data_IF_880365251926
#
_entry.id   IF_880365251926
#
_cell.length_a   1.000
_cell.length_b   1.000
_cell.length_c   1.000
_cell.angle_alpha   90.00
_cell.angle_beta   90.00
_cell.angle_gamma   90.00
#
_symmetry.space_group_name_H-M   'P 1'
#
loop_
_entity.id
_entity.type
_entity.pdbx_description
1 polymer ?
#
# COMPACT_ATOMS: atom_id res chain seq x y z
N UNK A 1 -2.16 -14.24 17.43
CA UNK A 1 -2.44 -14.98 16.04
C UNK A 1 -1.44 -15.17 14.92
N UNK A 2 -1.37 -16.26 14.70
CA UNK A 2 -0.55 -16.50 13.52
C UNK A 2 -1.49 -16.00 12.05
N UNK A 3 -0.78 -15.08 11.40
CA UNK A 3 -1.38 -14.89 10.41
C UNK A 3 -1.98 -16.61 9.37
N UNK A 4 -2.97 -17.43 9.41
CA UNK A 4 -3.19 -17.61 8.40
C UNK A 4 -3.49 -17.67 6.97
N UNK A 5 -2.57 -18.23 6.21
CA UNK A 5 -2.65 -17.65 4.96
C UNK A 5 -3.25 -18.65 4.09
N UNK A 6 -4.22 -19.55 4.67
CA UNK A 6 -4.80 -20.52 4.02
C UNK A 6 -5.73 -20.24 2.64
N UNK A 7 -6.67 -19.10 3.10
CA UNK A 7 -7.25 -18.37 2.70
C UNK A 7 -6.45 -17.69 1.25
N UNK A 8 -5.68 -17.17 1.73
CA UNK A 8 -4.97 -16.38 -0.02
C UNK A 8 -4.63 -17.34 -0.56
N UNK A 9 -3.75 -18.71 -0.52
CA UNK A 9 -3.97 -19.74 -1.49
C UNK A 9 -4.61 -20.47 -2.38
N UNK A 10 -6.56 -20.26 -1.62
CA UNK A 10 -7.78 -20.43 -2.14
C UNK A 10 -7.59 -19.30 -3.13
N UNK A 11 -7.04 -18.21 -3.45
CA UNK A 11 -7.43 -17.08 -4.48
C UNK A 11 -6.76 -17.49 -5.98
N UNK A 12 -7.95 -18.60 -6.95
CA UNK A 12 -7.16 -18.69 -8.03
C UNK A 12 -6.24 -17.53 -8.46
N UNK A 13 -6.17 -16.44 -8.52
CA UNK A 13 -5.37 -15.26 -9.07
C UNK A 13 -4.78 -14.57 -8.35
N UNK A 14 -3.46 -15.01 -8.74
CA UNK A 14 -2.79 -13.81 -7.82
C UNK A 14 -2.64 -12.52 -8.11
N UNK A 15 -2.22 -11.25 -7.15
CA UNK A 15 -2.49 -10.09 -7.64
C UNK A 15 -1.69 -9.66 -8.58
N UNK A 16 -0.42 -9.97 -8.48
CA UNK A 16 0.81 -9.66 -9.31
C UNK A 16 1.15 -10.82 -9.88
N UNK A 17 1.73 -11.12 -10.79
CA UNK A 17 2.58 -12.30 -11.67
C UNK A 17 3.81 -11.62 -11.65
N UNK A 18 4.58 -10.52 -11.39
CA UNK A 18 5.62 -10.82 -11.37
C UNK A 18 6.13 -9.56 -10.56
N UNK A 19 7.70 -9.24 -10.42
CA UNK A 19 7.79 -8.01 -10.01
C UNK A 19 7.49 -6.46 -10.68
N UNK A 20 7.41 -7.16 -11.89
CA UNK A 20 7.96 -5.30 -12.82
C UNK A 20 6.04 -5.26 -12.81
N UNK A 21 5.01 -6.41 -12.80
CA UNK A 21 3.83 -5.83 -12.37
C UNK A 21 3.41 -5.60 -10.94
N UNK A 22 4.06 -5.52 -10.45
CA UNK A 22 4.35 -4.96 -8.63
C UNK A 22 4.67 -3.81 -8.79
N UNK A 23 5.59 -3.17 -9.43
CA UNK A 23 6.41 -2.05 -9.65
C UNK A 23 4.97 -1.24 -9.92
N UNK A 24 4.77 -1.94 -11.13
CA UNK A 24 4.00 -0.67 -11.63
C UNK A 24 2.78 -0.26 -11.19
N UNK A 25 1.75 -1.21 -10.55
CA UNK A 25 1.15 -0.99 -9.37
C UNK A 25 1.23 0.14 -8.49
N UNK A 26 2.21 -0.55 -7.39
CA UNK A 26 2.65 0.46 -7.05
C UNK A 26 3.08 2.17 -6.51
N UNK A 27 3.82 2.13 -8.04
CA UNK A 27 3.44 3.53 -8.55
C UNK A 27 2.89 4.16 -9.27
N UNK A 28 1.51 4.06 -9.52
CA UNK A 28 0.88 4.17 -10.33
C UNK A 28 -0.61 4.19 -9.09
N UNK A 29 -0.96 3.22 -7.98
CA UNK A 29 -2.12 2.88 -7.41
C UNK A 29 -1.68 3.23 -6.25
N UNK A 30 -0.50 3.25 -5.33
CA UNK A 30 0.19 3.88 -4.01
C UNK A 30 0.76 4.89 -3.78
N UNK A 31 1.65 4.69 -4.87
CA UNK A 31 2.76 6.64 -4.41
C UNK A 31 2.49 7.39 -5.18
N UNK A 32 1.69 7.12 -6.12
CA UNK A 32 1.07 8.61 -6.82
C UNK A 32 0.12 9.28 -6.40
N UNK A 33 -0.85 8.18 -5.88
CA UNK A 33 -2.30 9.03 -4.58
C UNK A 33 -1.58 9.34 -3.38
N UNK A 34 0.12 9.00 -2.89
CA UNK A 34 0.49 9.28 -1.86
C UNK A 34 0.88 11.13 -2.19
N UNK A 35 1.54 11.01 -3.08
CA UNK A 35 2.50 12.49 -3.95
C UNK A 35 1.39 12.99 -4.48
N UNK A 36 0.19 12.76 -4.64
CA UNK A 36 -1.19 13.68 -4.84
C UNK A 36 -1.46 14.27 -3.73
N UNK A 37 -1.38 13.49 -2.47
CA UNK A 37 -2.19 14.03 -1.44
C UNK A 37 -1.06 15.05 -0.96
N UNK A 38 -0.01 14.99 -0.93
CA UNK A 38 1.28 15.48 -0.13
C UNK A 38 1.40 16.92 -0.69
N UNK A 39 1.56 16.84 -2.49
CA UNK A 39 1.41 18.06 -3.05
C UNK A 39 0.74 19.05 -2.78
N UNK A 40 -0.96 18.53 -2.54
CA UNK A 40 -2.06 19.12 -2.44
C UNK A 40 -2.09 20.03 -0.98
N UNK A 41 -0.89 19.53 -0.26
CA UNK A 41 -1.08 19.69 1.49
C UNK A 41 -0.18 20.67 1.51
N UNK A 42 -0.27 21.62 2.50
CA UNK A 42 0.87 22.45 3.10
C UNK A 42 2.03 21.10 4.10
N UNK A 43 3.47 21.46 3.84
CA UNK A 43 4.80 20.29 4.62
C UNK A 43 4.27 20.04 5.53
N UNK A 44 4.15 21.07 6.83
CA UNK A 44 3.24 20.99 8.14
C UNK A 44 2.87 19.47 8.05
N UNK A 45 1.99 19.14 6.94
CA UNK A 45 0.73 18.38 7.37
C UNK A 45 1.23 17.02 6.70
N UNK A 46 2.38 17.23 5.80
CA UNK A 46 2.49 15.55 5.36
C UNK A 46 3.05 14.50 6.35
N UNK A 47 3.58 14.67 7.54
CA UNK A 47 3.76 13.57 8.51
C UNK A 47 2.01 12.76 8.98
N UNK A 48 1.53 14.11 9.25
CA UNK A 48 -0.33 13.29 9.65
C UNK A 48 -0.80 12.52 8.28
N UNK A 49 -0.69 12.84 7.00
CA UNK A 49 -1.23 11.82 5.86
C UNK A 49 -0.31 10.99 5.50
N UNK A 50 1.02 11.02 6.15
CA UNK A 50 2.15 8.91 6.17
C UNK A 50 1.64 8.76 6.95
N UNK A 51 1.39 9.39 8.29
CA UNK A 51 0.48 8.62 9.65
C UNK A 51 -0.59 7.85 9.13
N UNK A 52 -2.13 9.01 8.09
CA UNK A 52 -3.16 7.90 7.80
C UNK A 52 -2.53 6.46 6.91
N UNK A 53 -1.63 6.71 5.77
CA UNK A 53 -1.35 5.80 5.39
C UNK A 53 -0.99 4.55 5.75
N UNK A 54 -0.09 4.74 6.55
CA UNK A 54 0.45 3.84 7.63
C UNK A 54 -0.73 3.13 8.22
N UNK A 55 -2.07 3.89 8.94
CA UNK A 55 -2.96 2.67 9.52
C UNK A 55 -3.90 2.67 8.60
N UNK A 56 -3.97 2.86 7.11
CA UNK A 56 -4.19 2.15 5.96
C UNK A 56 -3.84 0.88 5.91
N UNK A 57 -2.54 0.69 5.72
CA UNK A 57 -2.16 -0.27 5.39
C UNK A 57 -2.21 -1.92 7.29
N UNK A 58 -2.30 -1.05 8.17
CA UNK A 58 -2.91 -1.64 8.97
C UNK A 58 -3.81 -1.97 9.12
N UNK A 59 -5.17 -1.40 8.34
CA UNK A 59 -6.35 -1.96 8.77
C UNK A 59 -6.63 -2.83 7.45
N UNK A 60 -5.84 -2.31 6.44
CA UNK A 60 -5.70 -3.12 5.36
C UNK A 60 -5.63 -4.59 5.66
N UNK A 61 -4.03 -5.13 6.12
CA UNK A 61 -3.62 -6.32 6.94
C UNK A 61 -4.96 -7.21 8.07
N UNK A 62 -5.54 -6.21 8.46
CA UNK A 62 -6.79 -7.10 9.26
C UNK A 62 -7.74 -7.38 7.95
N UNK A 63 -7.82 -6.71 7.24
CA UNK A 63 -8.83 -7.00 6.33
C UNK A 63 -8.81 -8.20 5.10
N UNK A 64 -7.17 -8.78 5.23
CA UNK A 64 -7.16 -9.22 4.05
C UNK A 64 -7.90 -10.84 4.90
N UNK A 65 -7.70 -10.69 6.19
CA UNK A 65 -7.87 -12.41 7.05
C UNK A 65 -9.49 -12.90 6.65
N UNK A 66 -10.10 -11.90 5.68
CA UNK A 66 -11.90 -11.68 5.23
C UNK A 66 -11.92 -12.06 4.21
N UNK A 67 -12.82 -12.86 3.39
CA UNK A 67 -13.53 -12.97 2.29
C UNK A 67 -13.86 -11.75 1.56
N UNK A 68 -14.00 -11.27 0.02
CA UNK A 68 -14.14 -9.96 -0.45
C UNK A 68 -15.70 -9.47 -0.17
N UNK A 69 -16.98 -10.65 0.28
CA UNK A 69 -17.69 -10.02 0.34
C UNK A 69 -18.29 -9.27 1.94
N UNK A 70 -17.43 -9.71 2.79
CA UNK A 70 -17.08 -9.58 4.33
C UNK A 70 -16.46 -8.70 4.66
N UNK A 71 -15.17 -7.96 3.41
CA UNK A 71 -14.64 -6.66 3.39
C UNK A 71 -15.73 -5.26 3.36
N UNK A 72 -16.47 -5.87 2.17
CA UNK A 72 -17.00 -5.06 2.18
C UNK A 72 -18.43 -4.42 2.95
N UNK A 73 -19.12 -5.31 3.78
CA UNK A 73 -19.72 -5.23 4.63
C UNK A 73 -18.91 -4.45 6.17
N UNK A 74 -17.96 -4.52 5.48
CA UNK A 74 -16.95 -3.96 6.63
C UNK A 74 -16.59 -2.52 6.75
N UNK A 75 -16.84 -2.14 5.24
CA UNK A 75 -16.27 -0.64 4.75
C UNK A 75 -17.79 -0.28 4.90
N UNK A 76 -19.22 -0.64 4.55
CA UNK A 76 -20.17 0.11 5.21
C UNK A 76 -20.25 0.39 6.83
N UNK A 77 -20.23 -0.39 7.73
CA UNK A 77 -20.16 -0.27 9.07
C UNK A 77 -19.27 0.98 9.23
N UNK A 78 -17.78 1.18 8.84
CA UNK A 78 -17.61 2.08 8.82
C UNK A 78 -17.36 3.76 7.79
N UNK A 79 -18.47 3.43 7.39
CA UNK A 79 -19.31 4.96 6.54
C UNK A 79 -18.03 5.16 5.19
N UNK A 80 -17.38 4.09 4.79
CA UNK A 80 -16.43 4.93 4.03
C UNK A 80 -17.35 5.50 2.50
N UNK A 81 -16.61 6.13 1.85
CA UNK A 81 -17.30 6.81 0.60
C UNK A 81 -16.34 5.35 -0.48
N UNK A 82 -16.69 5.48 -1.65
CA UNK A 82 -16.29 4.90 -2.70
C UNK A 82 -14.68 5.01 -2.91
N UNK A 83 -14.30 6.46 -2.96
CA UNK A 83 -12.87 6.65 -2.93
C UNK A 83 -12.02 5.85 -1.94
N UNK A 84 -12.60 5.90 -0.32
CA UNK A 84 -11.79 5.28 0.54
C UNK A 84 -11.68 3.62 0.48
N UNK A 85 -13.24 3.13 0.00
CA UNK A 85 -13.37 1.72 -0.48
C UNK A 85 -12.26 1.54 -1.42
N UNK A 86 -12.19 2.11 -2.50
CA UNK A 86 -10.73 2.08 -3.72
C UNK A 86 -9.50 2.07 -2.99
N UNK A 87 -8.91 2.55 -2.25
CA UNK A 87 -7.76 3.07 -1.59
C UNK A 87 -7.75 2.15 -0.81
N UNK A 88 -8.53 1.07 0.40
CA UNK A 88 -8.48 0.25 0.90
C UNK A 88 -8.34 -1.28 0.34
N UNK A 89 -9.13 -1.22 -0.87
CA UNK A 89 -8.88 -2.62 -1.58
C UNK A 89 -7.75 -2.66 -2.38
N UNK A 90 -6.97 -1.29 -3.11
CA UNK A 90 -5.86 -1.28 -3.63
C UNK A 90 -4.89 -1.69 -2.16
N UNK A 91 -4.55 -1.10 -1.44
CA UNK A 91 -4.18 -1.31 0.03
C UNK A 91 -3.92 -3.00 0.53
N UNK A 92 -4.86 -3.40 0.10
CA UNK A 92 -5.24 -5.39 0.48
C UNK A 92 -4.38 -5.75 -1.00
N UNK A 93 -4.55 -5.48 -1.98
CA UNK A 93 -4.05 -5.90 -3.47
C UNK A 93 -3.04 -5.97 -2.90
N UNK A 94 -1.72 -4.82 -2.76
CA UNK A 94 -0.93 -4.35 -2.48
C UNK A 94 -0.05 -5.63 -1.13
N UNK A 95 -0.51 -5.71 -0.38
CA UNK A 95 -0.03 -6.29 0.66
C UNK A 95 0.23 -7.75 0.08
N UNK A 96 -1.41 -8.31 -0.06
CA UNK A 96 -1.62 -9.78 -1.05
C UNK A 96 -0.19 -10.11 -2.02
N UNK A 97 -0.04 -9.35 -3.02
CA UNK A 97 0.87 -9.02 -3.81
C UNK A 97 2.38 -9.54 -3.42
N UNK A 98 2.75 -8.46 -2.78
CA UNK A 98 3.76 -8.68 -1.63
C UNK A 98 4.29 -9.29 -1.01
N UNK A 99 3.27 -10.37 0.00
CA UNK A 99 3.66 -11.49 -0.09
C UNK A 99 3.62 -12.79 -0.81
N UNK A 100 2.78 -12.96 -1.37
CA UNK A 100 2.87 -13.29 -2.77
C UNK A 100 4.19 -13.41 -3.44
N UNK A 101 4.44 -12.52 -3.55
CA UNK A 101 5.88 -12.53 -4.16
C UNK A 101 7.17 -12.20 -3.57
N UNK A 102 7.00 -12.76 -2.25
CA UNK A 102 7.90 -12.90 -0.87
C UNK A 102 8.75 -11.13 -1.04
N UNK A 103 7.88 -10.16 -1.56
CA UNK A 103 8.77 -8.78 -1.11
C UNK A 103 8.87 -8.40 0.28
N UNK A 104 7.71 -8.86 0.97
CA UNK A 104 6.77 -9.23 2.58
C UNK A 104 6.86 -10.50 3.16
N UNK A 105 7.45 -10.63 4.35
CA UNK A 105 7.37 -11.43 5.01
C UNK A 105 5.39 -11.85 5.87
N UNK A 106 4.74 -12.65 6.02
CA UNK A 106 3.88 -12.54 6.60
C UNK A 106 3.66 -11.89 8.35
N UNK A 107 5.27 -11.95 9.12
CA UNK A 107 5.42 -11.23 9.93
C UNK A 107 5.54 -10.00 10.35
N UNK A 108 6.24 -9.41 9.14
CA UNK A 108 6.78 -8.19 8.68
C UNK A 108 5.34 -7.12 9.26
N UNK A 109 5.89 -5.98 9.71
CA UNK A 109 4.79 -4.33 9.71
C UNK A 109 4.11 -4.43 8.92
N UNK A 110 2.94 -3.44 8.60
CA UNK A 110 2.36 -3.57 7.51
C UNK A 110 2.64 -2.03 6.77
N UNK A 111 3.02 -1.24 7.49
CA UNK A 111 3.76 -0.16 7.21
C UNK A 111 5.31 -0.25 5.88
N UNK A 112 5.87 -1.68 6.49
CA UNK A 112 7.07 -2.16 5.47
C UNK A 112 6.78 -2.08 3.99
N UNK A 113 5.10 -2.18 3.79
CA UNK A 113 4.84 -2.04 2.53
C UNK A 113 5.00 -1.21 1.56
N UNK A 114 4.91 0.60 2.29
CA UNK A 114 5.21 1.21 2.16
C UNK A 114 6.76 1.40 1.63
N UNK A 115 7.43 1.45 2.52
CA UNK A 115 9.20 0.90 2.42
C UNK A 115 9.46 0.27 1.39
N UNK A 116 9.09 -1.20 0.88
CA UNK A 116 9.11 -1.60 -0.24
C UNK A 116 8.52 -0.85 -1.35
N UNK A 117 7.00 -0.80 -1.62
CA UNK A 117 6.94 0.25 -2.44
C UNK A 117 8.21 1.09 -2.79
N UNK A 118 8.42 2.37 -1.76
CA UNK A 118 9.58 2.89 -2.30
C UNK A 118 10.68 2.69 -2.56
N UNK A 119 11.32 1.41 -2.19
CA UNK A 119 12.77 0.79 -2.69
C UNK A 119 12.08 -0.08 -4.37
N UNK A 120 10.87 -0.31 -4.61
CA UNK A 120 11.06 -0.71 -5.53
C UNK A 120 10.76 0.05 -6.48
N UNK A 121 11.08 1.17 -6.54
CA UNK A 121 10.58 2.44 -7.89
C UNK A 121 12.09 3.31 -8.09
N UNK A 122 12.44 3.63 -6.55
CA UNK A 122 13.33 4.84 -6.45
C UNK A 122 14.58 5.01 -8.01
N UNK A 123 14.78 3.90 -8.39
CA UNK A 123 15.73 3.96 -9.39
C UNK A 123 15.06 3.90 -10.38
N UNK A 124 13.68 3.89 -10.52
CA UNK A 124 12.78 3.45 -11.93
C UNK A 124 12.72 4.89 -12.92
N UNK A 125 13.45 5.72 -13.12
CA UNK A 125 13.48 7.20 -13.71
C UNK A 125 12.26 7.15 -14.80
N UNK A 126 12.08 6.34 -15.01
CA UNK A 126 11.32 6.40 -16.58
C UNK A 126 9.56 6.39 -15.82
N UNK A 127 9.67 5.42 -14.93
CA UNK A 127 8.19 5.16 -14.28
C UNK A 127 8.01 6.75 -13.32
N UNK A 128 8.93 6.71 -12.48
CA UNK A 128 8.62 7.97 -11.54
C UNK A 128 8.35 9.46 -12.80
N UNK A 129 8.92 9.65 -14.25
CA UNK A 129 8.67 10.80 -14.27
C UNK A 129 7.20 10.66 -14.93
N UNK A 130 6.48 9.41 -15.45
CA UNK A 130 5.34 8.78 -16.43
C UNK A 130 4.39 9.19 -14.86
N UNK A 131 4.75 8.55 -13.72
CA UNK A 131 3.71 8.62 -13.10
C UNK A 131 3.42 10.10 -12.27
N UNK A 132 4.56 10.63 -12.11
CA UNK A 132 4.62 12.59 -12.31
C UNK A 132 4.99 12.37 -10.25
N UNK A 133 5.86 10.91 -10.13
CA UNK A 133 5.77 11.00 -8.58
C UNK A 133 7.40 11.88 -8.43
N UNK A 134 6.91 12.78 -7.62
CA UNK A 134 8.31 13.41 -7.15
C UNK A 134 9.95 12.97 -6.79
N UNK A 135 10.74 13.18 -6.40
CA UNK A 135 12.18 12.59 -5.86
C UNK A 135 12.03 12.91 -4.49
N UNK A 136 11.57 14.39 -4.46
CA UNK A 136 11.40 14.47 -2.90
C UNK A 136 10.19 13.79 -1.77
N UNK A 137 9.66 13.37 -2.47
CA UNK A 137 8.15 12.85 -1.94
C UNK A 137 8.15 11.74 -1.72
N UNK A 138 9.42 10.96 -2.15
CA UNK A 138 9.68 9.41 -2.11
C UNK A 138 10.84 9.56 -0.78
N UNK A 139 11.70 10.59 -1.20
CA UNK A 139 13.04 10.64 0.12
C UNK A 139 12.42 10.96 1.22
N UNK A 140 10.88 11.70 1.56
CA UNK A 140 10.47 12.40 2.47
C UNK A 140 9.24 10.86 3.01
N UNK A 141 9.09 10.19 2.12
CA UNK A 141 8.04 9.16 2.78
C UNK A 141 9.23 8.01 2.98
N UNK A 142 10.51 7.63 2.71
CA UNK A 142 11.77 6.98 3.37
C UNK A 142 11.87 7.59 4.65
N UNK A 143 12.22 8.97 4.91
CA UNK A 143 12.90 9.94 5.99
C UNK A 143 11.73 9.33 6.85
N UNK A 144 10.22 9.59 7.00
CA UNK A 144 9.22 9.32 7.69
C UNK A 144 9.29 7.92 8.23
N UNK A 145 9.61 6.97 7.42
CA UNK A 145 9.30 5.50 7.80
C UNK A 145 10.71 4.43 8.67
N UNK A 146 11.83 5.05 7.99
CA UNK A 146 12.51 5.39 9.37
C UNK A 146 12.26 5.38 10.69
N UNK A 147 11.00 6.46 11.09
CA UNK A 147 11.01 6.64 12.73
C UNK A 147 10.26 5.53 13.19
N UNK A 148 10.03 4.46 12.08
CA UNK A 148 8.97 3.19 12.86
C UNK A 148 9.96 2.08 12.96
N UNK A 149 11.09 1.83 12.47
CA UNK A 149 12.68 0.78 12.36
C UNK A 149 12.90 0.67 13.78
#
# INVERSE_FOLDING_TARGET
MKLDLSTFLKRDELPFRSLEEAKEYVAKYTLNFINIELEGLPKEEWENTLKTWVKIFAFARELLKLPQERRKEVYRKYNFDSMMEGIMEDAVKVLYGFYSLGILKPEDKPHKALEKATELIENEEELLKREGIKRENLKFIKEFLKKFN
#
